data_IF_630946534567
#
_entry.id   IF_630946534567
#
_cell.length_a   1.000
_cell.length_b   1.000
_cell.length_c   1.000
_cell.angle_alpha   90.00
_cell.angle_beta   90.00
_cell.angle_gamma   90.00
#
_symmetry.space_group_name_H-M   'P 1'
#
loop_
_entity.id
_entity.type
_entity.pdbx_description
1 polymer ?
#
# COMPACT_ATOMS: atom_id res chain seq x y z
N UNK A 1 1.26 -0.67 -11.07
CA UNK A 1 1.77 -1.31 -10.24
C UNK A 1 2.22 -1.59 -8.55
N UNK A 2 1.99 -2.61 -8.31
CA UNK A 2 0.82 -2.99 -6.54
C UNK A 2 2.66 -3.52 -5.44
N UNK A 3 2.25 -2.74 -4.68
CA UNK A 3 3.25 -3.45 -3.39
C UNK A 3 2.46 -4.57 -2.64
N UNK A 4 3.22 -5.77 -2.48
CA UNK A 4 2.81 -7.03 -2.70
C UNK A 4 3.55 -7.37 -1.18
N UNK A 5 2.37 -7.96 -0.17
CA UNK A 5 3.35 -8.43 1.17
C UNK A 5 3.60 -9.52 0.74
N UNK A 6 4.98 -10.25 1.07
CA UNK A 6 4.98 -11.60 0.83
C UNK A 6 4.73 -12.54 1.76
N UNK A 7 4.48 -11.71 2.78
CA UNK A 7 4.26 -12.91 4.24
C UNK A 7 2.92 -12.17 4.87
N UNK A 8 2.42 -13.31 5.72
CA UNK A 8 0.74 -13.74 6.33
C UNK A 8 1.12 -12.46 7.00
N UNK A 9 -0.18 -11.84 6.89
CA UNK A 9 -0.39 -9.74 7.71
C UNK A 9 -1.81 -10.75 8.52
N UNK A 10 -1.52 -10.57 10.05
CA UNK A 10 -2.85 -10.06 10.91
C UNK A 10 -3.58 -9.23 10.49
N UNK A 11 -4.87 -9.77 9.71
CA UNK A 11 -6.13 -8.74 9.21
C UNK A 11 -6.43 -8.13 9.91
N UNK A 12 -6.70 -8.50 11.15
CA UNK A 12 -7.45 -7.56 12.04
C UNK A 12 -6.98 -5.93 12.92
N UNK A 13 -5.34 -6.72 12.78
CA UNK A 13 -3.96 -5.95 12.93
C UNK A 13 -4.00 -5.36 12.21
N UNK A 14 -3.87 -5.27 10.92
CA UNK A 14 -3.59 -4.52 10.03
C UNK A 14 -4.50 -3.29 9.41
N UNK A 15 -6.04 -4.18 9.67
CA UNK A 15 -7.17 -2.86 9.69
C UNK A 15 -6.84 -1.69 10.65
N UNK A 16 -7.10 -1.88 11.41
CA UNK A 16 -6.87 -1.31 13.28
C UNK A 16 -5.33 0.15 12.92
N UNK A 17 -4.74 -1.01 12.90
CA UNK A 17 -3.21 0.02 12.00
C UNK A 17 -3.62 1.09 10.65
N UNK A 18 -4.07 0.69 10.03
CA UNK A 18 -4.78 1.39 8.46
C UNK A 18 -5.65 2.55 9.07
N UNK A 19 -6.78 2.05 10.25
CA UNK A 19 -7.81 2.98 10.43
C UNK A 19 -7.47 4.04 12.06
N UNK A 20 -5.94 4.04 12.52
CA UNK A 20 -5.05 4.79 12.92
C UNK A 20 -4.73 5.80 12.09
N UNK A 21 -4.31 5.59 11.14
CA UNK A 21 -3.13 6.24 9.62
C UNK A 21 -4.50 6.96 9.16
N UNK A 22 -5.78 6.99 9.59
CA UNK A 22 -7.23 7.71 8.59
C UNK A 22 -7.43 6.88 7.72
N UNK A 23 -7.05 5.69 7.30
CA UNK A 23 -7.40 4.42 6.32
C UNK A 23 -9.16 4.33 6.55
N UNK A 24 -10.21 4.15 5.58
CA UNK A 24 -11.44 4.00 5.79
C UNK A 24 -11.52 2.85 5.19
N UNK A 25 -12.74 1.77 5.48
CA UNK A 25 -13.23 0.55 5.47
C UNK A 25 -14.24 0.61 4.12
N UNK A 26 -13.88 -0.38 3.39
CA UNK A 26 -14.71 -0.31 2.24
C UNK A 26 -14.40 -2.06 1.34
N UNK A 27 -15.62 -2.10 0.00
CA UNK A 27 -14.55 -2.77 -1.01
C UNK A 27 -13.82 -2.67 -1.99
N UNK A 28 -13.06 -3.24 -2.78
CA UNK A 28 -12.28 -3.14 -3.76
C UNK A 28 -12.69 -4.75 -4.54
N UNK A 29 -13.37 -4.55 -5.89
CA UNK A 29 -13.16 -5.76 -6.48
C UNK A 29 -14.10 -7.09 -5.63
N UNK A 30 -15.11 -6.67 -4.94
CA UNK A 30 -15.48 -7.88 -3.87
C UNK A 30 -15.09 -7.99 -2.84
N UNK A 31 -13.43 -7.81 -2.31
CA UNK A 31 -12.75 -8.22 -1.33
C UNK A 31 -13.22 -6.60 -0.56
N UNK A 32 -12.27 -7.33 0.82
CA UNK A 32 -12.60 -6.64 1.71
C UNK A 32 -10.75 -5.37 1.40
N UNK A 33 -11.16 -4.30 1.88
CA UNK A 33 -9.81 -3.03 1.52
C UNK A 33 -10.28 -1.76 2.50
N UNK A 34 -9.20 -0.99 2.64
CA UNK A 34 -9.11 0.02 2.94
C UNK A 34 -8.73 1.14 1.86
N UNK A 35 -9.22 2.11 2.06
CA UNK A 35 -8.77 3.28 1.34
C UNK A 35 -8.66 4.81 1.94
N UNK A 36 -7.22 5.01 1.45
CA UNK A 36 -6.58 6.65 1.91
C UNK A 36 -7.06 7.43 0.50
N UNK A 37 -7.38 8.41 0.62
CA UNK A 37 -7.41 9.75 -0.07
C UNK A 37 -6.09 10.46 0.20
N UNK A 38 -5.00 11.01 -0.93
CA UNK A 38 -3.59 11.64 -0.39
C UNK A 38 -3.75 12.40 -1.99
N UNK A 39 -3.33 13.72 -1.82
CA UNK A 39 -3.75 14.58 -2.96
C UNK A 39 -4.66 14.06 -4.33
N UNK A 40 -4.13 14.06 -5.16
CA UNK A 40 -4.77 13.42 -6.61
C UNK A 40 -4.89 11.78 -6.98
N UNK A 41 -4.31 11.02 -5.77
CA UNK A 41 -4.61 9.74 -5.54
C UNK A 41 -5.66 9.39 -4.55
N UNK A 42 -5.95 7.88 -4.96
CA UNK A 42 -6.62 6.58 -4.15
C UNK A 42 -5.67 5.98 -3.66
N UNK A 43 -5.25 5.91 -2.76
CA UNK A 43 -4.94 4.81 -2.00
C UNK A 43 -5.44 3.59 -1.33
N UNK A 44 -5.23 2.30 -2.05
CA UNK A 44 -5.86 0.96 -1.80
C UNK A 44 -5.35 -0.12 -1.30
N UNK A 45 -5.73 -0.40 -0.03
CA UNK A 45 -5.19 -1.60 0.76
C UNK A 45 -5.83 -2.83 0.57
N UNK A 46 -5.74 -4.04 -0.21
CA UNK A 46 -6.55 -5.06 0.10
C UNK A 46 -6.36 -5.96 1.42
N UNK A 47 -7.38 -6.44 1.82
CA UNK A 47 -7.32 -6.81 3.20
C UNK A 47 -7.35 -8.58 2.56
N UNK A 48 -6.18 -9.29 2.82
CA UNK A 48 -6.28 -10.66 2.59
C UNK A 48 -5.17 -11.48 3.05
N UNK A 49 -5.09 -12.92 3.34
CA UNK A 49 -3.73 -13.01 4.25
C UNK A 49 -2.43 -12.58 3.47
N UNK A 50 -2.02 -12.27 2.33
CA UNK A 50 -1.09 -11.60 1.47
C UNK A 50 -1.15 -10.16 1.32
N UNK A 51 -1.77 -9.20 2.13
CA UNK A 51 -2.25 -7.37 1.62
C UNK A 51 -1.38 -7.48 0.48
N UNK A 52 -1.86 -6.30 -0.47
CA UNK A 52 -1.37 -5.55 -1.29
C UNK A 52 -1.93 -4.23 -1.29
N UNK A 53 -1.07 -3.09 -1.91
CA UNK A 53 -1.35 -1.31 -1.43
C UNK A 53 -1.16 -1.25 -3.11
N UNK A 54 -2.38 -0.09 -3.61
CA UNK A 54 -2.22 0.05 -5.15
C UNK A 54 -2.34 1.68 -4.19
N UNK A 55 -1.69 2.22 -5.97
CA UNK A 55 -2.00 4.41 -6.00
C UNK A 55 -2.68 4.40 -6.97
N UNK A 56 -3.56 4.29 -7.12
CA UNK A 56 -4.74 4.63 -8.33
C UNK A 56 -4.59 6.38 -8.50
N UNK A 57 -4.45 6.66 -9.90
CA UNK A 57 -4.46 8.18 -9.70
C UNK A 57 -6.05 8.66 -10.07
N UNK A 58 -6.37 10.16 -9.14
CA UNK A 58 -8.64 9.99 -9.54
C UNK A 58 -8.58 10.99 -10.68
N UNK A 59 -6.97 11.37 -10.98
CA UNK A 59 -7.22 11.72 -12.97
C UNK A 59 -6.37 11.26 -13.67
N UNK A 60 -6.86 10.70 -14.60
CA UNK A 60 -6.33 10.59 -16.50
C UNK A 60 -4.84 11.17 -16.87
N UNK A 61 -3.51 11.85 -15.73
CA UNK A 61 -2.74 12.62 -16.52
C UNK A 61 -1.56 11.83 -16.13
N UNK A 62 -0.69 10.94 -17.44
CA UNK A 62 -0.13 9.83 -17.42
C UNK A 62 1.49 10.40 -16.70
N UNK A 63 1.81 11.56 -16.54
CA UNK A 63 2.94 12.41 -15.34
C UNK A 63 2.72 11.90 -14.08
N UNK A 64 1.64 11.52 -13.53
CA UNK A 64 1.04 11.58 -12.28
C UNK A 64 1.07 9.98 -11.78
N UNK A 65 1.54 9.07 -12.23
CA UNK A 65 1.62 7.83 -11.81
C UNK A 65 2.97 7.36 -10.58
N UNK A 66 4.42 7.76 -10.72
CA UNK A 66 5.37 7.65 -10.30
C UNK A 66 5.18 8.55 -8.54
N UNK A 67 4.84 9.80 -8.64
CA UNK A 67 4.59 10.16 -7.18
C UNK A 67 3.68 9.62 -6.02
N UNK A 68 2.16 9.53 -6.80
CA UNK A 68 1.51 8.36 -5.43
C UNK A 68 2.20 7.40 -5.28
N UNK A 69 2.70 6.51 -6.16
CA UNK A 69 3.49 5.14 -5.97
C UNK A 69 4.63 5.65 -4.31
N UNK A 70 5.32 6.13 -5.00
CA UNK A 70 6.00 6.69 -4.48
C UNK A 70 6.61 7.06 -2.54
N UNK A 71 4.96 7.91 -2.21
CA UNK A 71 4.61 8.09 -1.32
C UNK A 71 3.82 6.85 -0.77
N UNK A 72 2.86 6.07 -1.33
CA UNK A 72 2.77 5.00 -0.76
C UNK A 72 3.23 4.21 -0.37
N UNK A 73 4.81 3.94 -0.66
CA UNK A 73 5.89 3.24 -0.25
C UNK A 73 6.46 3.33 1.29
N UNK A 74 6.68 4.64 1.11
CA UNK A 74 6.98 5.62 2.20
C UNK A 74 6.28 5.06 3.19
N UNK A 75 4.65 5.56 3.24
CA UNK A 75 3.61 4.88 4.32
C UNK A 75 3.72 3.48 4.56
N UNK A 76 3.60 2.29 3.57
CA UNK A 76 3.58 1.06 3.68
C UNK A 76 5.26 0.69 4.49
N UNK A 77 5.98 1.65 4.09
CA UNK A 77 7.53 1.21 4.43
C UNK A 77 7.29 1.37 6.64
N UNK A 78 6.68 2.91 6.53
CA UNK A 78 6.29 2.65 8.16
C UNK A 78 5.48 1.89 8.68
N UNK A 79 4.40 1.69 7.44
CA UNK A 79 3.48 0.28 8.70
C UNK A 79 4.23 -0.86 8.75
N UNK A 80 5.27 -1.11 7.77
CA UNK A 80 5.86 -2.31 7.56
C UNK A 80 6.89 -2.86 9.17
N UNK A 81 7.54 -1.57 9.25
CA UNK A 81 8.50 -1.24 10.35
C UNK A 81 7.24 -1.35 11.93
N UNK A 82 5.94 -0.90 12.09
CA UNK A 82 5.47 -1.07 13.19
C UNK A 82 4.71 -2.13 13.23
N UNK A 83 4.37 -2.99 12.08
CA UNK A 83 4.03 -4.23 12.34
C UNK A 83 5.20 -5.81 12.25
N UNK A 84 6.06 -5.43 12.09
CA UNK A 84 7.39 -6.14 11.91
C UNK A 84 6.99 -7.44 10.74
N UNK A 85 6.57 -6.85 9.59
CA UNK A 85 6.72 -7.82 8.18
C UNK A 85 7.41 -6.87 6.87
N UNK A 86 8.04 -7.77 6.12
CA UNK A 86 8.72 -6.92 5.31
C UNK A 86 8.01 -6.61 3.63
N UNK A 87 8.82 -5.52 3.41
CA UNK A 87 8.73 -5.01 2.26
C UNK A 87 9.30 -5.91 0.95
N UNK A 88 8.67 -6.68 -0.44
CA UNK A 88 9.44 -6.98 -1.31
C UNK A 88 10.45 -5.56 -1.86
N UNK A 89 11.58 -6.28 -1.57
CA UNK A 89 12.94 -5.24 -2.02
C UNK A 89 13.10 -5.34 -3.84
N UNK A 90 12.56 -3.90 -4.16
CA UNK A 90 12.94 -3.92 -5.81
C UNK A 90 14.27 -4.51 -6.16
N UNK A 91 14.55 -5.15 -6.86
CA UNK A 91 15.73 -5.58 -7.60
C UNK A 91 16.19 -4.42 -8.21
N UNK A 92 16.80 -3.79 -8.20
CA UNK A 92 17.04 -2.63 -8.90
C UNK A 92 17.75 -1.65 -8.38
N UNK A 93 18.87 -1.48 -7.19
CA UNK A 93 20.05 -1.13 -6.97
C UNK A 93 20.92 -1.88 -6.24
N UNK A 94 21.50 -2.75 -6.65
CA UNK A 94 22.67 -3.76 -6.47
C UNK A 94 23.56 -3.30 -7.20
N UNK A 95 24.53 -2.82 -6.31
CA UNK A 95 26.45 -2.14 -7.20
C UNK A 95 26.85 -3.41 -8.38
N UNK A 96 27.17 -2.70 -9.32
CA UNK A 96 27.68 -2.91 -10.48
C UNK A 96 29.30 -3.64 -9.31
N UNK A 97 29.78 -4.20 -9.12
CA UNK A 97 31.09 -4.58 -9.23
C UNK A 97 32.00 -3.97 -10.66
#
# INVERSE_FOLDING_TARGET
MAIRVLEKVNEKSLIKELTLRGWKEGKFNGKQAMFKEFETYLWVAVIEEYPYFLSLPKEENSKVHSGGMKELMKEVEKLSHKMGFSLPIKPGGGHHV
#
